data_IF_803517046483
#
_entry.id   IF_803517046483
#
_cell.length_a   1.000
_cell.length_b   1.000
_cell.length_c   1.000
_cell.angle_alpha   90.00
_cell.angle_beta   90.00
_cell.angle_gamma   90.00
#
_symmetry.space_group_name_H-M   'P 1'
#
loop_
_entity.id
_entity.type
_entity.pdbx_description
1 polymer ?
#
# COMPACT_ATOMS: atom_id res chain seq x y z
N UNK A 1 -19.98 -14.49 10.36
CA UNK A 1 -19.61 -14.97 12.19
C UNK A 1 -21.28 -15.32 12.04
N UNK A 2 -21.32 -16.02 13.27
CA UNK A 2 -22.57 -17.03 13.44
C UNK A 2 -23.39 -15.95 14.08
N UNK A 3 -22.98 -15.53 15.16
CA UNK A 3 -23.64 -13.74 15.86
C UNK A 3 -24.44 -13.43 14.92
N UNK A 4 -24.24 -12.79 13.52
CA UNK A 4 -24.50 -12.33 12.14
C UNK A 4 -26.05 -13.40 11.67
N UNK A 5 -25.84 -14.20 11.95
CA UNK A 5 -26.92 -15.53 11.21
C UNK A 5 -28.07 -15.31 12.46
N UNK A 6 -27.93 -15.27 13.27
CA UNK A 6 -29.35 -15.25 14.25
C UNK A 6 -30.10 -13.65 14.74
N UNK A 7 -29.42 -12.64 13.65
CA UNK A 7 -30.44 -11.53 13.79
C UNK A 7 -31.17 -11.58 12.45
N UNK A 8 -30.32 -12.56 11.33
CA UNK A 8 -30.99 -12.33 9.91
C UNK A 8 -32.66 -13.34 10.21
N UNK A 9 -31.59 -14.55 10.94
CA UNK A 9 -32.99 -15.87 11.30
C UNK A 9 -33.67 -16.13 12.81
N UNK A 10 -33.86 -15.36 13.15
CA UNK A 10 -34.46 -15.49 14.38
C UNK A 10 -35.27 -16.45 14.45
N UNK A 11 -35.23 -17.29 16.04
CA UNK A 11 -35.93 -18.68 15.94
C UNK A 11 -37.32 -17.98 16.14
N UNK A 12 -37.67 -16.44 17.03
CA UNK A 12 -38.77 -16.10 16.89
C UNK A 12 -38.95 -14.35 16.70
N UNK A 13 -40.06 -14.16 16.17
CA UNK A 13 -40.17 -13.02 15.40
C UNK A 13 -39.80 -13.04 14.38
N UNK A 14 -39.50 -11.07 14.12
CA UNK A 14 -39.14 -10.77 12.73
C UNK A 14 -37.58 -10.23 12.98
N UNK A 15 -36.47 -10.76 12.00
CA UNK A 15 -35.10 -10.04 12.15
C UNK A 15 -35.04 -9.00 12.24
N UNK A 16 -33.81 -8.45 12.92
CA UNK A 16 -33.50 -6.74 13.19
C UNK A 16 -32.45 -6.28 12.27
N UNK A 17 -31.86 -5.72 11.21
CA UNK A 17 -30.83 -5.74 10.77
C UNK A 17 -29.35 -4.50 11.68
N UNK A 18 -29.18 -5.78 12.31
CA UNK A 18 -28.14 -5.38 13.65
C UNK A 18 -27.29 -4.99 12.74
N UNK A 19 -26.56 -5.40 11.71
CA UNK A 19 -25.07 -5.10 10.73
C UNK A 19 -25.17 -3.88 10.55
N UNK A 20 -26.34 -3.07 10.27
CA UNK A 20 -26.29 -1.61 9.95
C UNK A 20 -25.78 -0.68 11.28
N UNK A 21 -26.40 -1.59 12.34
CA UNK A 21 -26.53 -0.84 13.65
C UNK A 21 -25.04 -0.86 14.25
N UNK A 22 -24.27 -1.90 14.26
CA UNK A 22 -23.23 -1.84 14.56
C UNK A 22 -22.21 -1.05 13.84
N UNK A 23 -22.37 -1.31 12.23
CA UNK A 23 -21.25 -0.18 11.35
C UNK A 23 -21.97 1.31 11.55
N UNK A 24 -22.78 1.47 11.68
CA UNK A 24 -23.27 3.13 11.66
C UNK A 24 -22.82 3.55 13.28
N UNK A 25 -22.48 2.39 14.52
CA UNK A 25 -21.63 2.94 15.55
C UNK A 25 -20.35 2.59 15.32
N UNK A 26 -19.29 1.84 14.71
CA UNK A 26 -18.36 2.06 14.48
C UNK A 26 -17.18 3.21 13.61
N UNK A 27 -18.44 3.26 12.68
CA UNK A 27 -18.00 4.30 11.57
C UNK A 27 -19.61 5.38 11.70
N UNK A 28 -18.97 6.41 12.39
CA UNK A 28 -20.71 7.71 12.83
C UNK A 28 -20.43 8.19 11.42
N UNK A 29 -21.71 9.26 11.17
CA UNK A 29 -21.33 10.25 10.63
C UNK A 29 -21.08 10.10 9.06
N UNK A 30 -21.23 9.16 8.43
CA UNK A 30 -20.05 8.48 7.02
C UNK A 30 -18.60 8.55 6.69
N UNK A 31 -18.05 8.51 8.55
CA UNK A 31 -16.83 8.06 8.13
C UNK A 31 -16.67 6.72 7.12
N UNK A 32 -16.00 6.86 5.78
CA UNK A 32 -15.59 6.10 5.47
C UNK A 32 -14.16 4.19 5.66
N UNK A 33 -13.95 4.61 6.96
CA UNK A 33 -13.40 3.58 7.68
C UNK A 33 -12.15 3.95 7.12
N UNK A 34 -11.26 4.78 6.36
CA UNK A 34 -10.28 4.83 5.10
C UNK A 34 -9.06 5.62 6.09
N UNK A 35 -7.93 4.80 6.39
CA UNK A 35 -6.75 5.51 6.72
C UNK A 35 -5.57 5.77 5.55
N UNK A 36 -4.80 6.91 5.72
CA UNK A 36 -3.76 6.93 4.67
C UNK A 36 -2.58 6.00 4.30
N UNK A 37 -2.93 5.77 3.15
CA UNK A 37 -1.93 4.28 2.78
C UNK A 37 -1.17 5.04 1.90
N UNK A 38 0.67 4.44 2.40
CA UNK A 38 1.66 4.54 1.20
C UNK A 38 1.85 3.48 0.50
N UNK A 39 2.10 3.12 -0.94
CA UNK A 39 2.32 1.85 -1.20
C UNK A 39 4.01 2.12 -1.72
N UNK A 40 4.96 1.30 -1.49
CA UNK A 40 6.14 1.66 -2.06
C UNK A 40 7.00 0.22 -2.61
N UNK A 41 7.10 0.46 -4.08
CA UNK A 41 7.94 -1.03 -4.78
C UNK A 41 9.16 0.20 -5.50
N UNK A 42 9.85 -1.19 -5.63
CA UNK A 42 11.21 -0.79 -6.51
C UNK A 42 12.32 -1.97 -6.15
N UNK A 43 13.03 -1.64 -6.91
CA UNK A 43 14.19 -3.14 -6.91
C UNK A 43 14.85 -2.48 -5.55
N UNK A 44 15.61 -1.49 -5.25
CA UNK A 44 16.31 -1.38 -4.00
C UNK A 44 15.38 0.42 -3.36
N UNK A 45 15.78 0.28 -1.88
CA UNK A 45 15.43 1.36 -1.30
C UNK A 45 14.20 1.28 -0.73
N UNK A 46 13.58 0.77 -0.70
CA UNK A 46 12.13 0.40 -0.16
C UNK A 46 11.75 0.58 1.09
N UNK A 47 12.51 0.05 2.03
CA UNK A 47 12.77 -0.67 3.34
C UNK A 47 13.26 1.11 4.01
N UNK A 48 14.04 1.33 3.42
CA UNK A 48 14.54 2.51 3.84
C UNK A 48 13.57 3.75 3.74
N UNK A 49 12.95 3.55 2.60
CA UNK A 49 12.42 4.69 2.58
C UNK A 49 10.58 4.38 3.23
N UNK A 50 10.46 3.37 3.24
CA UNK A 50 9.38 3.30 4.47
C UNK A 50 9.70 3.41 5.77
N UNK A 51 10.57 3.01 5.81
CA UNK A 51 11.06 3.52 7.42
C UNK A 51 11.14 5.03 7.48
N UNK A 52 11.48 6.03 6.85
CA UNK A 52 11.27 7.16 6.47
C UNK A 52 9.92 7.79 6.60
N UNK A 53 9.10 7.45 5.48
CA UNK A 53 7.72 8.05 5.49
C UNK A 53 7.00 7.45 7.06
N UNK A 54 7.21 6.39 7.69
CA UNK A 54 6.85 6.13 8.88
C UNK A 54 7.18 6.86 9.48
N UNK A 55 8.70 7.50 10.32
CA UNK A 55 8.99 8.39 10.90
C UNK A 55 8.28 9.55 10.22
N UNK A 56 8.06 10.00 10.04
CA UNK A 56 7.45 11.75 9.22
C UNK A 56 5.79 11.15 9.63
N UNK A 57 5.26 10.00 9.83
CA UNK A 57 4.25 10.12 9.98
C UNK A 57 4.11 10.07 11.97
N UNK A 58 4.91 9.55 12.37
CA UNK A 58 4.93 9.22 13.44
C UNK A 58 5.18 10.72 14.53
N UNK A 59 6.40 11.38 13.55
CA UNK A 59 6.61 13.15 13.87
C UNK A 59 5.34 13.72 14.02
N UNK A 60 4.10 13.36 13.05
CA UNK A 60 2.99 13.93 12.80
C UNK A 60 1.74 12.91 13.74
N UNK A 61 2.32 12.29 14.74
CA UNK A 61 1.23 12.27 16.30
C UNK A 61 0.59 10.60 15.55
N UNK A 62 0.47 10.42 14.35
CA UNK A 62 0.16 9.28 13.60
C UNK A 62 0.80 7.89 14.57
N UNK A 63 -0.38 6.87 15.24
CA UNK A 63 0.26 5.43 15.16
C UNK A 63 0.63 5.07 13.86
N UNK A 64 1.84 4.85 13.52
CA UNK A 64 2.05 3.69 12.07
C UNK A 64 2.06 2.33 12.12
N UNK A 65 0.81 1.84 11.28
CA UNK A 65 1.43 0.37 10.67
C UNK A 65 2.24 0.30 9.46
N UNK A 66 3.23 -0.71 9.69
CA UNK A 66 4.05 -0.87 7.95
C UNK A 66 4.58 -2.21 8.34
N UNK A 67 4.18 -2.30 6.97
CA UNK A 67 5.18 -3.45 6.59
C UNK A 67 6.47 -3.64 5.57
N UNK A 68 7.45 -4.52 5.98
CA UNK A 68 8.68 -4.54 5.20
C UNK A 68 9.31 -6.17 4.85
N UNK A 69 10.57 -5.73 4.30
CA UNK A 69 10.84 -7.16 4.33
C UNK A 69 11.44 -7.91 5.36
N UNK A 70 11.68 -7.29 6.90
CA UNK A 70 12.41 -7.78 7.60
C UNK A 70 11.07 -7.33 8.86
N UNK A 71 9.37 -7.34 8.64
CA UNK A 71 8.39 -7.56 9.62
C UNK A 71 7.33 -6.65 9.36
N UNK A 72 6.16 -6.64 9.98
CA UNK A 72 4.99 -5.90 10.43
C UNK A 72 5.40 -5.07 11.90
N UNK A 73 5.33 -4.16 11.54
CA UNK A 73 5.76 -2.78 12.61
C UNK A 73 3.85 -2.06 13.04
N UNK A 74 4.17 -2.15 14.03
CA UNK A 74 2.77 -1.18 14.69
C UNK A 74 3.07 -0.29 16.01
N UNK A 75 3.32 1.20 15.62
CA UNK A 75 3.91 2.43 16.43
C UNK A 75 5.27 1.79 16.95
N UNK A 76 6.40 1.45 15.62
CA UNK A 76 7.46 1.08 15.75
C UNK A 76 7.93 -0.27 16.43
N UNK A 77 6.28 -0.62 17.30
CA UNK A 77 7.47 -2.13 17.77
C UNK A 77 6.91 -3.25 16.55
N UNK A 78 8.06 -4.19 16.19
CA UNK A 78 7.52 -5.32 15.66
C UNK A 78 6.75 -6.35 16.01
N UNK A 79 5.93 -6.76 15.78
CA UNK A 79 5.20 -7.57 15.80
C UNK A 79 4.89 -8.54 15.09
N UNK A 80 5.24 -8.86 13.93
CA UNK A 80 6.04 -10.01 13.23
C UNK A 80 7.42 -9.92 12.39
N UNK A 81 7.47 -11.07 12.31
CA UNK A 81 9.33 -11.19 11.51
C UNK A 81 9.00 -11.62 10.28
N UNK A 82 10.75 -12.11 9.55
CA UNK A 82 10.11 -12.53 8.35
C UNK A 82 10.04 -11.67 6.98
N UNK A 83 9.56 -12.19 5.88
CA UNK A 83 8.90 -11.19 5.11
C UNK A 83 7.72 -10.97 4.87
N UNK A 84 7.59 -9.60 5.45
CA UNK A 84 6.37 -9.07 5.38
C UNK A 84 5.89 -8.03 4.57
N UNK A 85 6.36 -8.45 3.27
CA UNK A 85 6.19 -7.36 2.20
C UNK A 85 4.91 -7.94 1.30
N UNK A 86 4.18 -8.84 1.49
CA UNK A 86 2.75 -9.19 1.30
C UNK A 86 1.54 -8.45 1.52
N UNK A 87 0.60 -9.16 0.77
CA UNK A 87 -1.14 -8.88 1.00
C UNK A 87 -1.11 -8.95 2.16
N UNK A 88 -0.78 -10.41 2.83
CA UNK A 88 -1.73 -10.45 4.12
C UNK A 88 -0.78 -9.74 5.09
N UNK A 89 0.28 -9.29 5.38
CA UNK A 89 0.55 -8.62 6.24
C UNK A 89 -0.09 -6.95 5.97
N UNK A 90 -0.47 -6.76 5.05
CA UNK A 90 -1.03 -5.04 4.91
C UNK A 90 -2.37 -5.35 5.28
N UNK A 91 -3.23 -6.20 5.20
CA UNK A 91 -4.27 -6.76 5.55
C UNK A 91 -4.26 -6.62 7.31
N UNK A 92 -3.35 -7.10 7.65
CA UNK A 92 -3.19 -7.13 9.51
C UNK A 92 -2.84 -6.04 9.61
N UNK A 93 -2.31 -5.03 9.29
CA UNK A 93 -2.09 -3.97 9.64
C UNK A 93 -3.48 -2.65 9.21
N UNK A 94 -3.73 -3.03 8.07
CA UNK A 94 -5.00 -1.93 8.61
C UNK A 94 -6.59 -2.55 9.16
N UNK A 95 -6.31 -3.91 9.63
CA UNK A 95 -7.76 -4.52 10.80
C UNK A 95 -6.85 -4.20 11.73
N UNK A 96 -5.74 -4.03 12.22
CA UNK A 96 -5.54 -3.32 13.27
C UNK A 96 -5.98 -1.85 13.82
N UNK A 97 -6.77 -1.83 15.19
CA UNK A 97 -7.32 -0.91 16.14
C UNK A 97 -6.32 0.21 16.14
N UNK A 98 -5.31 -0.01 16.49
CA UNK A 98 -4.53 1.52 16.51
C UNK A 98 -3.49 1.89 15.55
N UNK A 99 -4.07 1.75 14.50
CA UNK A 99 -3.43 2.50 12.97
C UNK A 99 -4.12 3.19 12.37
N UNK A 100 -3.59 4.45 12.36
CA UNK A 100 -3.76 5.71 11.86
C UNK A 100 -3.33 6.72 10.30
N UNK A 101 -2.52 5.44 10.50
CA UNK A 101 -1.81 5.37 9.06
C UNK A 101 -0.84 4.35 9.13
N UNK A 102 -0.67 4.25 7.42
CA UNK A 102 -0.18 2.35 6.93
C UNK A 102 0.65 2.79 5.67
N UNK A 103 1.86 2.16 6.02
CA UNK A 103 2.79 1.81 4.82
C UNK A 103 3.45 0.66 4.69
N UNK A 104 3.01 0.29 3.34
CA UNK A 104 3.30 -0.87 2.83
C UNK A 104 4.57 -1.25 1.71
N UNK A 105 5.60 -1.54 2.14
CA UNK A 105 6.64 -2.16 1.35
C UNK A 105 5.97 -3.61 0.75
N UNK A 106 5.71 -3.09 -0.87
CA UNK A 106 5.60 -4.04 -1.54
C UNK A 106 6.42 -4.71 -2.46
N UNK A 107 6.45 -6.04 -2.39
CA UNK A 107 7.19 -6.74 -3.09
C UNK A 107 6.73 -7.49 -4.35
N UNK A 108 7.47 -7.75 -5.63
CA UNK A 108 6.72 -8.60 -6.45
C UNK A 108 6.31 -10.23 -5.81
N UNK A 109 7.10 -10.87 -5.10
CA UNK A 109 6.34 -12.09 -5.00
C UNK A 109 4.90 -11.91 -4.36
N UNK A 110 4.49 -11.35 -3.80
CA UNK A 110 3.28 -11.17 -3.11
C UNK A 110 2.38 -10.72 -3.61
N UNK A 111 2.52 -9.36 -4.71
CA UNK A 111 1.58 -9.00 -6.12
C UNK A 111 1.57 -10.35 -6.99
N UNK A 112 2.05 -10.60 -7.10
CA UNK A 112 2.01 -11.62 -8.30
C UNK A 112 0.99 -12.86 -7.60
N UNK A 113 1.78 -13.25 -6.43
CA UNK A 113 0.45 -14.69 -5.84
C UNK A 113 -1.19 -14.00 -5.49
N UNK A 114 -1.19 -12.86 -4.47
CA UNK A 114 -2.27 -12.91 -4.18
C UNK A 114 -3.01 -11.20 -4.56
N UNK A 115 -2.43 -10.29 -5.42
CA UNK A 115 -2.31 -8.88 -5.78
C UNK A 115 -1.86 -8.13 -4.29
N UNK A 116 -2.93 -7.32 -4.06
CA UNK A 116 -2.50 -5.84 -3.17
C UNK A 116 -3.41 -6.55 -1.75
N UNK A 117 -2.87 -5.90 -0.63
CA UNK A 117 -3.85 -6.34 0.34
C UNK A 117 -4.71 -5.32 0.47
N UNK A 118 -4.70 -3.80 -0.25
CA UNK A 118 -5.27 -2.70 -0.29
C UNK A 118 -6.23 -2.45 -1.56
N UNK A 119 -7.29 -1.72 -1.58
CA UNK A 119 -7.65 -1.76 -3.10
C UNK A 119 -7.52 0.01 -3.97
N UNK A 120 -6.99 0.92 -3.12
CA UNK A 120 -6.37 2.03 -3.20
C UNK A 120 -5.48 2.48 -2.28
N UNK A 121 -4.57 3.32 -2.89
CA UNK A 121 -3.38 4.28 -1.78
C UNK A 121 -3.66 5.68 -1.94
N UNK A 122 -3.17 6.14 -1.39
CA UNK A 122 -3.12 8.27 -1.34
C UNK A 122 -1.83 8.21 -1.95
N UNK A 123 -0.94 7.58 -1.31
CA UNK A 123 0.50 7.56 -2.00
C UNK A 123 1.41 6.25 -3.22
N UNK A 124 1.61 5.85 -4.20
CA UNK A 124 2.68 5.15 -4.83
C UNK A 124 3.99 5.85 -4.60
N UNK A 125 4.92 5.13 -4.00
CA UNK A 125 7.04 5.57 -4.62
C UNK A 125 7.40 4.24 -5.15
N UNK A 126 7.68 4.69 -6.15
CA UNK A 126 8.70 3.57 -6.77
C UNK A 126 10.00 4.38 -6.93
N UNK A 127 10.91 3.23 -6.67
CA UNK A 127 12.14 4.25 -6.18
C UNK A 127 13.33 3.74 -7.40
N UNK A 128 12.73 2.77 -8.06
CA UNK A 128 13.97 2.03 -9.14
C UNK A 128 13.24 1.14 -9.77
N UNK A 129 14.02 0.50 -10.87
CA UNK A 129 13.52 -0.61 -11.45
C UNK A 129 15.07 -1.22 -12.31
N UNK A 130 15.66 -2.56 -11.70
CA UNK A 130 16.63 -2.70 -12.20
C UNK A 130 17.10 -4.24 -11.99
N UNK A 131 18.08 -4.54 -12.50
CA UNK A 131 18.53 -5.61 -13.20
C UNK A 131 18.81 -7.01 -11.75
N UNK A 132 18.82 -6.01 -10.68
CA UNK A 132 18.90 -7.12 -9.07
C UNK A 132 18.02 -7.62 -8.97
N UNK A 133 16.50 -7.41 -9.61
CA UNK A 133 15.45 -8.37 -8.72
C UNK A 133 15.19 -9.40 -9.07
N UNK A 134 16.03 -10.24 -9.11
CA UNK A 134 15.87 -11.80 -9.20
C UNK A 134 14.70 -12.11 -11.08
N UNK A 135 15.27 -11.57 -12.13
CA UNK A 135 14.31 -11.99 -13.19
C UNK A 135 15.09 -13.45 -13.16
N UNK A 136 13.49 -14.36 -14.26
CA UNK A 136 13.57 -15.59 -14.31
C UNK A 136 12.59 -16.59 -13.22
N UNK A 137 12.48 -15.59 -11.60
CA UNK A 137 11.34 -15.83 -11.08
C UNK A 137 9.91 -15.85 -11.71
N UNK A 138 8.83 -16.64 -11.22
CA UNK A 138 7.45 -16.73 -11.34
C UNK A 138 7.30 -16.01 -13.01
N UNK A 139 8.28 -16.71 -13.62
CA UNK A 139 7.91 -16.05 -15.17
C UNK A 139 8.43 -14.65 -15.58
N UNK A 140 8.72 -13.79 -14.43
CA UNK A 140 9.64 -12.48 -14.73
C UNK A 140 10.47 -12.61 -15.84
N UNK A 141 11.06 -12.40 -16.59
CA UNK A 141 11.98 -12.63 -17.51
C UNK A 141 12.80 -11.11 -17.81
N UNK A 142 12.34 -10.15 -17.47
CA UNK A 142 12.45 -9.35 -18.42
C UNK A 142 12.32 -7.86 -17.67
N UNK A 143 12.78 -6.79 -17.59
CA UNK A 143 12.75 -5.17 -17.24
C UNK A 143 11.42 -5.26 -17.03
N UNK A 144 10.69 -5.07 -18.45
CA UNK A 144 9.82 -4.75 -18.70
C UNK A 144 8.56 -5.48 -17.86
N UNK A 145 8.29 -6.46 -17.80
CA UNK A 145 7.61 -7.28 -17.19
C UNK A 145 7.35 -6.94 -15.90
N UNK A 146 8.67 -6.64 -15.27
CA UNK A 146 8.60 -6.38 -13.83
C UNK A 146 7.98 -5.07 -13.40
N UNK A 147 8.30 -4.56 -14.37
CA UNK A 147 7.84 -2.72 -14.83
C UNK A 147 6.10 -3.18 -14.08
N UNK A 148 5.59 -3.53 -15.13
CA UNK A 148 4.37 -4.13 -15.11
C UNK A 148 3.89 -4.35 -13.69
N UNK A 149 4.67 -5.54 -13.37
CA UNK A 149 4.24 -5.40 -11.88
C UNK A 149 4.35 -4.97 -10.73
N UNK A 150 5.31 -3.77 -10.53
CA UNK A 150 5.46 -2.67 -9.91
C UNK A 150 4.63 -1.70 -10.21
N UNK A 151 4.21 -1.29 -11.11
CA UNK A 151 3.50 -0.39 -11.61
C UNK A 151 1.67 -0.94 -11.08
N UNK A 152 1.63 -2.11 -10.58
CA UNK A 152 0.78 -2.03 -9.95
C UNK A 152 -0.15 -1.24 -8.73
N UNK A 153 0.91 -0.84 -7.93
CA UNK A 153 0.40 0.47 -6.89
C UNK A 153 0.25 1.92 -7.29
N UNK A 154 0.55 2.12 -8.93
CA UNK A 154 0.53 3.80 -10.03
C UNK A 154 -0.49 3.71 -10.18
N UNK A 155 -1.17 2.20 -10.75
CA UNK A 155 -2.58 2.21 -11.10
C UNK A 155 -3.94 2.35 -10.55
N UNK A 156 -3.07 1.99 -9.42
CA UNK A 156 -4.34 1.92 -7.76
C UNK A 156 -3.63 3.38 -6.66
N UNK A 157 -3.36 4.11 -7.22
CA UNK A 157 -3.40 5.76 -6.90
C UNK A 157 -4.70 6.31 -6.76
N UNK A 158 -5.45 6.44 -5.23
CA UNK A 158 -6.74 7.38 -5.53
C UNK A 158 -6.39 8.67 -6.88
N UNK A 159 -7.71 9.09 -6.94
CA UNK A 159 -7.97 10.57 -7.99
C UNK A 159 -7.92 11.21 -7.52
N UNK A 160 -7.26 11.79 -6.18
CA UNK A 160 -6.96 12.21 -5.03
C UNK A 160 -5.36 12.32 -4.51
N UNK A 161 -5.24 10.94 -5.25
CA UNK A 161 -3.78 10.92 -4.41
C UNK A 161 -2.36 11.38 -5.36
N UNK A 162 -1.60 10.40 -5.16
CA UNK A 162 -0.03 11.36 -5.85
C UNK A 162 1.22 10.12 -6.03
N UNK A 163 1.63 9.47 -7.54
CA UNK A 163 2.52 8.67 -7.16
C UNK A 163 3.41 9.70 -7.67
N UNK A 164 5.10 9.04 -6.60
CA UNK A 164 6.23 10.11 -6.57
C UNK A 164 7.12 8.77 -7.32
N UNK A 165 7.64 9.15 -8.35
CA UNK A 165 8.30 8.81 -9.53
C UNK A 165 9.54 9.09 -9.82
N UNK A 166 10.53 8.22 -9.86
CA UNK A 166 12.13 8.53 -10.18
C UNK A 166 12.01 8.73 -11.04
N UNK A 167 12.51 10.28 -11.76
CA UNK A 167 12.63 10.57 -12.88
C UNK A 167 14.20 10.23 -13.53
N UNK A 168 14.71 10.06 -12.55
CA UNK A 168 16.39 9.20 -13.56
C UNK A 168 16.29 7.67 -14.35
N UNK A 169 15.02 7.08 -13.75
CA UNK A 169 14.86 5.98 -14.28
C UNK A 169 13.81 5.91 -15.24
N UNK A 170 14.25 6.10 -16.96
CA UNK A 170 12.94 6.17 -17.96
C UNK A 170 11.79 5.00 -17.72
N UNK A 171 11.95 4.02 -16.87
CA UNK A 171 11.09 2.67 -17.25
C UNK A 171 9.72 3.23 -16.06
N UNK A 172 10.44 3.65 -14.86
CA UNK A 172 9.64 4.31 -13.35
C UNK A 172 9.42 5.68 -14.35
N UNK A 173 10.13 6.65 -15.20
CA UNK A 173 9.29 8.07 -15.68
C UNK A 173 7.64 7.72 -16.06
N UNK A 174 8.00 6.75 -16.99
CA UNK A 174 6.57 6.50 -17.91
C UNK A 174 5.81 5.84 -17.46
N UNK A 175 5.63 5.20 -15.99
CA UNK A 175 4.68 4.24 -15.47
C UNK A 175 3.24 5.76 -14.91
N UNK A 176 4.23 7.41 -14.75
CA UNK A 176 3.16 8.17 -15.03
C UNK A 176 1.62 8.09 -15.48
N UNK A 177 1.92 7.71 -17.26
CA UNK A 177 0.30 7.51 -17.87
C UNK A 177 -0.37 6.56 -17.62
N UNK A 178 0.18 6.07 -16.19
CA UNK A 178 -1.07 4.69 -15.94
C UNK A 178 -1.23 5.13 -14.28
N UNK A 179 -0.50 6.06 -13.91
CA UNK A 179 -1.64 7.08 -12.67
C UNK A 179 -2.66 7.72 -12.78
N UNK A 180 -4.39 7.42 -11.97
CA UNK A 180 -5.30 8.37 -12.55
C UNK A 180 -5.34 9.62 -10.83
N UNK A 181 -3.73 9.63 -10.12
CA UNK A 181 -3.57 11.04 -9.15
C UNK A 181 -3.48 11.89 -9.88
N UNK A 182 -2.51 12.56 -9.49
CA UNK A 182 -1.25 13.33 -9.42
C UNK A 182 -0.11 12.65 -9.69
N UNK A 183 1.26 13.38 -10.01
CA UNK A 183 2.68 12.80 -10.31
C UNK A 183 3.56 13.55 -9.52
N UNK A 184 4.26 13.56 -9.34
CA UNK A 184 5.45 13.67 -8.19
C UNK A 184 6.55 13.73 -8.74
N UNK A 185 7.57 13.87 -10.01
CA UNK A 185 8.76 13.58 -10.07
C UNK A 185 9.83 14.02 -9.17
N UNK A 186 10.81 13.49 -8.98
CA UNK A 186 12.01 13.41 -7.85
C UNK A 186 13.69 12.65 -9.02
N UNK A 187 14.77 13.13 -8.58
CA UNK A 187 15.90 12.77 -9.32
C UNK A 187 17.06 13.64 -8.66
N UNK A 188 18.24 13.28 -8.44
CA UNK A 188 19.19 13.50 -7.94
C UNK A 188 20.14 14.75 -9.02
N UNK A 189 19.53 14.31 -10.08
CA UNK A 189 19.96 15.37 -11.48
C UNK A 189 19.26 16.39 -11.61
N UNK A 190 19.67 17.63 -11.18
CA UNK A 190 18.56 19.41 -11.23
C UNK A 190 17.80 19.42 -12.82
N UNK A 191 18.71 18.67 -13.67
CA UNK A 191 18.74 18.75 -15.39
C UNK A 191 17.93 17.79 -15.51
N UNK A 192 17.73 16.89 -14.89
CA UNK A 192 16.94 15.94 -16.00
C UNK A 192 15.35 16.48 -16.51
N UNK A 193 15.52 16.70 -17.65
CA UNK A 193 14.28 16.90 -18.35
C UNK A 193 12.86 16.48 -18.03
N UNK A 194 13.19 15.31 -17.49
CA UNK A 194 11.28 15.29 -16.55
C UNK A 194 11.22 16.05 -15.96
N UNK A 195 11.64 16.34 -15.40
CA UNK A 195 11.54 17.75 -14.05
C UNK A 195 11.03 18.99 -14.45
N UNK A 196 11.12 19.52 -15.69
CA UNK A 196 11.15 19.88 -16.49
C UNK A 196 9.76 20.62 -17.00
N UNK A 197 9.09 19.57 -16.83
CA UNK A 197 7.48 19.37 -17.53
C UNK A 197 6.33 19.51 -16.32
#
# INVERSE_FOLDING_TARGET
>A
APGLRMHLDPSFGKGRPVGEAIVGMMFPDGDNARIPVVAIAGTNGKTTTSRLIGRIFESNDLRVGMTSTDGVYIEGRRIDDGDCSGPRSARNVLLHPDVDAAVFETARGGVLREGLGFDVCDVAVITNIGLGDHLGLNFITTVDELAVVKRVIVENVAPSGTAVLNASDPVVAAMAHHCHGHIIYFSQDRMNPVLAT
#
